data_IF_607358137861
#
_entry.id   IF_607358137861
#
_cell.length_a   1.000
_cell.length_b   1.000
_cell.length_c   1.000
_cell.angle_alpha   90.00
_cell.angle_beta   90.00
_cell.angle_gamma   90.00
#
_symmetry.space_group_name_H-M   'P 1'
#
loop_
_entity.id
_entity.type
_entity.pdbx_description
1 polymer ?
#
# COMPACT_ATOMS: atom_id res chain seq x y z
N UNK A 1 34.88 9.65 -6.97
CA UNK A 1 33.87 11.08 -6.61
C UNK A 1 32.01 10.31 -6.75
N UNK A 2 31.31 10.08 -5.92
CA UNK A 2 30.00 10.12 -5.72
C UNK A 2 29.90 11.36 -5.94
N UNK A 3 28.50 11.77 -7.14
CA UNK A 3 28.22 12.80 -7.44
C UNK A 3 27.14 13.24 -6.31
N UNK A 4 27.44 14.55 -6.16
CA UNK A 4 26.57 14.78 -4.52
C UNK A 4 24.50 15.04 -5.53
N UNK A 5 24.85 15.42 -6.53
CA UNK A 5 23.34 14.89 -7.64
C UNK A 5 23.03 13.62 -7.40
N UNK A 6 23.59 12.41 -7.59
CA UNK A 6 23.48 11.30 -7.34
C UNK A 6 22.76 10.64 -6.02
N UNK A 7 23.77 11.45 -4.95
CA UNK A 7 23.06 11.11 -3.36
C UNK A 7 21.61 11.87 -3.13
N UNK A 8 21.83 13.12 -4.27
CA UNK A 8 20.10 13.73 -3.77
C UNK A 8 19.44 12.87 -4.36
N UNK A 9 19.17 12.14 -5.62
CA UNK A 9 18.48 11.95 -6.41
C UNK A 9 17.93 10.13 -5.36
N UNK A 10 19.13 9.22 -5.18
CA UNK A 10 19.28 8.92 -4.06
C UNK A 10 18.54 8.80 -2.64
N UNK A 11 18.55 9.84 -2.03
CA UNK A 11 18.35 10.39 -0.89
C UNK A 11 16.21 10.54 -0.70
N UNK A 12 15.88 11.53 -2.27
CA UNK A 12 14.49 11.42 -2.91
C UNK A 12 13.70 10.09 -3.21
N UNK A 13 14.41 9.49 -3.75
CA UNK A 13 13.77 7.60 -3.87
C UNK A 13 13.61 7.33 -2.74
N UNK A 14 14.54 7.33 -1.85
CA UNK A 14 14.19 6.38 -0.38
C UNK A 14 13.40 7.24 0.30
N UNK A 15 13.22 8.78 0.21
CA UNK A 15 12.26 9.44 1.04
C UNK A 15 10.51 8.93 0.03
N UNK A 16 10.62 8.78 -0.72
CA UNK A 16 9.44 8.42 -1.72
C UNK A 16 9.14 6.94 -1.18
N UNK A 17 9.53 5.76 -1.01
CA UNK A 17 9.97 4.76 -0.62
C UNK A 17 9.13 4.37 0.63
N UNK A 18 9.64 5.36 1.75
CA UNK A 18 9.45 5.82 3.39
C UNK A 18 7.97 6.11 3.36
N UNK A 19 7.88 7.25 2.21
CA UNK A 19 6.45 7.40 2.16
C UNK A 19 4.94 6.51 1.88
N UNK A 20 5.42 5.94 0.73
CA UNK A 20 4.73 4.50 -0.04
C UNK A 20 4.23 4.12 1.44
N UNK A 21 4.94 3.48 2.19
CA UNK A 21 5.03 2.71 2.95
C UNK A 21 4.14 2.92 4.10
N UNK A 22 4.42 4.63 4.95
CA UNK A 22 3.97 5.21 5.59
C UNK A 22 2.30 5.05 5.49
N UNK A 23 1.95 6.00 3.79
CA UNK A 23 1.08 5.63 3.42
C UNK A 23 -0.02 4.64 3.83
N UNK A 24 0.44 3.48 3.13
CA UNK A 24 -0.21 1.91 2.79
C UNK A 24 -0.62 1.34 4.75
N UNK A 25 0.42 1.52 5.44
CA UNK A 25 -0.07 1.45 6.99
C UNK A 25 -0.58 2.55 7.73
N UNK A 26 -0.64 3.11 7.12
CA UNK A 26 -1.46 4.66 7.91
C UNK A 26 -3.21 3.73 7.18
N UNK A 27 -3.18 3.77 5.95
CA UNK A 27 -4.89 3.79 5.36
C UNK A 27 -4.94 1.98 6.17
N UNK A 28 -4.64 1.15 5.85
CA UNK A 28 -4.70 -0.46 6.68
C UNK A 28 -5.16 0.04 8.22
N UNK A 29 -4.08 0.32 8.71
CA UNK A 29 -4.28 0.86 10.39
C UNK A 29 -5.92 1.48 10.22
N UNK A 30 -6.06 2.83 9.85
CA UNK A 30 -7.26 3.54 10.27
C UNK A 30 -8.67 2.30 9.26
N UNK A 31 -8.16 1.73 8.30
CA UNK A 31 -9.41 0.60 8.17
C UNK A 31 -9.62 -0.43 9.52
N UNK A 32 -9.06 -1.06 9.79
CA UNK A 32 -8.83 -1.68 11.11
C UNK A 32 -9.12 -1.09 12.21
N UNK A 33 -9.49 0.27 12.97
CA UNK A 33 -9.53 1.21 13.83
C UNK A 33 -11.00 0.75 13.10
N UNK A 34 -11.61 1.34 12.43
CA UNK A 34 -13.03 1.79 11.83
C UNK A 34 -14.13 0.23 11.82
N UNK A 35 -12.92 -0.66 11.78
CA UNK A 35 -13.78 -2.52 11.45
C UNK A 35 -14.11 -2.50 12.28
N UNK A 36 -12.92 -2.33 13.56
CA UNK A 36 -12.71 -2.71 15.28
C UNK A 36 -13.76 -1.76 15.71
N UNK A 37 -14.57 -0.40 15.40
CA UNK A 37 -15.37 0.26 15.98
C UNK A 37 -16.47 0.22 15.41
N UNK A 38 -16.92 -1.27 14.74
CA UNK A 38 -18.16 -1.32 13.73
C UNK A 38 -18.49 -0.06 12.69
N UNK A 39 -17.45 0.39 12.15
CA UNK A 39 -18.27 2.17 11.41
C UNK A 39 -17.76 1.33 10.07
N UNK A 40 -16.78 0.23 9.68
CA UNK A 40 -16.64 -0.71 8.21
C UNK A 40 -17.11 -2.32 8.23
N UNK A 41 -18.04 -2.66 7.75
CA UNK A 41 -18.31 -4.12 7.53
C UNK A 41 -17.05 -4.59 6.55
N UNK A 42 -17.33 -5.75 6.58
CA UNK A 42 -15.92 -6.80 5.53
C UNK A 42 -15.85 -5.68 3.90
N UNK A 43 -17.55 -5.33 3.68
CA UNK A 43 -17.57 -5.30 2.19
C UNK A 43 -17.43 -3.99 2.07
N UNK A 44 -17.00 -3.03 3.20
CA UNK A 44 -16.22 -1.51 3.06
C UNK A 44 -15.41 -1.41 3.30
N UNK A 45 -14.18 -2.50 3.95
CA UNK A 45 -13.07 -3.07 4.00
C UNK A 45 -12.45 -3.23 2.35
N UNK A 46 -12.97 -4.32 2.09
CA UNK A 46 -13.00 -4.56 0.62
C UNK A 46 -13.10 -3.52 -0.26
N UNK A 47 -13.92 -2.84 -0.30
CA UNK A 47 -13.64 -1.79 -0.92
C UNK A 47 -12.63 -0.60 -1.08
N UNK A 48 -12.32 -0.62 0.36
CA UNK A 48 -10.81 0.42 0.50
C UNK A 48 -10.34 -0.55 -0.22
N UNK A 49 -9.81 -1.44 0.02
CA UNK A 49 -8.31 -2.38 -0.87
C UNK A 49 -8.36 -2.47 -2.16
N UNK A 50 -9.86 -2.46 -2.87
CA UNK A 50 -10.18 -2.43 -4.28
C UNK A 50 -9.57 -1.17 -4.57
N UNK A 51 -10.46 0.23 -4.15
CA UNK A 51 -9.43 1.42 -4.11
C UNK A 51 -8.13 1.56 -3.98
N UNK A 52 -7.47 0.84 -3.53
CA UNK A 52 -5.74 0.83 -3.45
C UNK A 52 -4.60 -0.22 -4.06
N UNK A 53 -5.66 -1.21 -4.78
CA UNK A 53 -5.21 -1.67 -5.42
C UNK A 53 -5.76 -1.52 -7.18
N UNK A 54 -6.86 -0.64 -7.38
CA UNK A 54 -7.10 0.44 -8.85
C UNK A 54 -5.62 0.18 -9.25
N UNK A 55 -4.77 1.50 -9.26
CA UNK A 55 -3.75 1.67 -9.63
C UNK A 55 -2.73 0.42 -9.96
N UNK A 56 -2.57 -0.51 -9.18
CA UNK A 56 -1.23 -1.35 -9.48
C UNK A 56 -1.92 -2.32 -10.86
N UNK A 57 -3.14 -2.01 -10.50
CA UNK A 57 -3.75 -3.45 -11.48
C UNK A 57 -3.82 -2.52 -13.32
N UNK A 58 -3.72 -1.64 -13.44
CA UNK A 58 -3.21 -0.49 -14.66
C UNK A 58 -2.66 -1.70 -15.42
N UNK A 59 -2.62 -1.63 -17.08
CA UNK A 59 -2.03 -2.81 -17.80
C UNK A 59 -0.75 -2.36 -18.37
N UNK A 60 0.05 -1.36 -18.06
CA UNK A 60 0.82 -0.47 -18.14
C UNK A 60 1.74 -1.41 -16.82
N UNK A 61 1.59 -1.84 -15.83
CA UNK A 61 2.40 -2.41 -15.15
C UNK A 61 2.49 -4.14 -14.97
N UNK A 62 1.53 -4.63 -15.72
CA UNK A 62 0.93 -6.10 -15.92
C UNK A 62 2.65 -6.63 -15.73
N UNK A 63 3.50 -6.48 -16.66
CA UNK A 63 4.57 -7.02 -16.67
C UNK A 63 5.85 -6.41 -15.92
N UNK A 64 5.38 -5.77 -14.52
CA UNK A 64 6.10 -5.56 -14.04
C UNK A 64 6.48 -6.37 -12.07
N UNK A 65 7.23 -6.96 -11.81
CA UNK A 65 6.81 -7.85 -10.60
C UNK A 65 7.10 -7.19 -9.60
N UNK A 66 8.06 -5.72 -9.50
CA UNK A 66 7.93 -5.27 -8.25
C UNK A 66 6.20 -4.79 -7.89
N UNK A 67 5.82 -4.54 -8.93
CA UNK A 67 4.22 -3.64 -8.75
C UNK A 67 2.95 -5.05 -8.46
N UNK A 68 3.32 -6.62 -8.82
CA UNK A 68 2.75 -7.58 -8.27
C UNK A 68 3.18 -8.15 -6.51
N UNK A 69 4.62 -7.31 -6.27
CA UNK A 69 5.16 -7.59 -4.96
C UNK A 69 4.34 -6.93 -3.84
N UNK A 70 3.86 -5.53 -4.69
CA UNK A 70 3.18 -4.61 -4.09
C UNK A 70 1.55 -5.00 -3.65
N UNK A 71 1.45 -5.63 -4.58
CA UNK A 71 -0.46 -6.15 -4.35
C UNK A 71 -0.34 -7.12 -3.80
N UNK A 72 0.86 -7.94 -3.42
CA UNK A 72 0.32 -9.12 -2.84
C UNK A 72 0.55 -8.72 -1.63
N UNK A 73 1.89 -7.82 -0.81
CA UNK A 73 1.86 -7.51 0.02
C UNK A 73 0.36 -6.83 0.50
N UNK A 74 -0.49 -5.73 -0.43
CA UNK A 74 -1.57 -5.09 0.11
C UNK A 74 -2.49 -5.85 0.41
N UNK A 75 -2.44 -7.41 -0.13
CA UNK A 75 -3.81 -8.37 -0.28
C UNK A 75 -3.64 -8.96 0.98
N UNK A 76 -2.29 -9.16 1.26
CA UNK A 76 -2.15 -9.97 3.14
C UNK A 76 -2.39 -8.56 3.90
N UNK A 77 -2.12 -7.87 4.13
CA UNK A 77 -2.68 -6.89 4.77
C UNK A 77 -4.05 -6.85 5.18
N UNK A 78 -4.57 -6.58 3.76
CA UNK A 78 -6.46 -6.44 3.69
C UNK A 78 -6.79 -7.66 4.27
N UNK A 79 -6.39 -8.50 3.94
CA UNK A 79 -6.93 -10.35 4.79
C UNK A 79 -6.84 -9.83 5.74
N UNK A 80 -5.89 -9.88 6.99
CA UNK A 80 -5.52 -9.21 8.29
C UNK A 80 -6.68 -8.30 8.84
N UNK A 81 -6.93 -7.28 8.02
CA UNK A 81 -8.29 -6.61 8.37
C UNK A 81 -9.66 -6.99 8.24
N UNK A 82 -9.85 -8.15 7.11
CA UNK A 82 -11.32 -9.10 6.87
C UNK A 82 -11.34 -9.88 7.54
N UNK A 83 -10.80 -10.44 8.11
CA UNK A 83 -10.33 -11.89 9.35
C UNK A 83 -10.19 -10.71 11.07
N UNK A 84 -10.72 -10.44 11.13
CA UNK A 84 -10.48 -9.98 12.56
C UNK A 84 -10.38 -10.91 13.92
N UNK A 85 -9.14 -11.30 13.68
CA UNK A 85 -9.08 -12.16 15.49
C UNK A 85 -9.64 -11.77 16.42
#
# INVERSE_FOLDING_TARGET
MIDADSIDARNLLEAHKASDISAINGIVSLANILRKRGLLNAAEVSAVHESMSLPLGLPQYAENPHVQDIQANLDDLFALVVEPN
#
